data_IF_322338888613
#
_entry.id   IF_322338888613
#
_cell.length_a   1.000
_cell.length_b   1.000
_cell.length_c   1.000
_cell.angle_alpha   90.00
_cell.angle_beta   90.00
_cell.angle_gamma   90.00
#
_symmetry.space_group_name_H-M   'P 1'
#
loop_
_entity.id
_entity.type
_entity.pdbx_description
1 polymer ?
#
# COMPACT_ATOMS: atom_id res chain seq x y z
N UNK A 1 14.88 -7.39 11.60
CA UNK A 1 13.51 -6.89 11.47
C UNK A 1 13.67 -7.66 9.73
N UNK A 2 12.93 -7.83 9.47
CA UNK A 2 12.80 -9.19 8.13
C UNK A 2 12.43 -7.86 7.17
N UNK A 3 12.81 -7.08 5.90
CA UNK A 3 12.98 -6.16 5.30
C UNK A 3 12.95 -6.81 3.55
N UNK A 4 11.52 -6.61 3.11
CA UNK A 4 11.70 -6.63 1.88
C UNK A 4 11.73 -5.41 0.61
N UNK A 5 11.98 -5.92 -0.25
CA UNK A 5 12.22 -4.71 -1.71
C UNK A 5 11.71 -5.29 -3.04
N UNK A 6 10.39 -4.38 -3.37
CA UNK A 6 9.55 -4.79 -4.43
C UNK A 6 10.14 -4.20 -5.64
N UNK A 7 10.19 -4.84 -6.76
CA UNK A 7 11.23 -4.39 -8.30
C UNK A 7 10.79 -5.62 -9.20
N UNK A 8 10.77 -4.69 -10.42
CA UNK A 8 10.23 -5.16 -11.46
C UNK A 8 11.37 -5.34 -12.15
N UNK A 9 11.63 -7.36 -12.74
CA UNK A 9 12.85 -7.55 -13.42
C UNK A 9 13.52 -6.55 -14.54
N UNK A 10 12.49 -6.17 -15.20
CA UNK A 10 12.77 -5.20 -16.34
C UNK A 10 13.62 -3.49 -15.82
N UNK A 11 13.63 -3.62 -14.66
CA UNK A 11 14.51 -2.41 -14.28
C UNK A 11 15.54 -2.61 -12.85
N UNK A 12 16.40 -3.27 -13.41
CA UNK A 12 17.96 -3.59 -12.65
C UNK A 12 18.30 -2.06 -12.02
N UNK A 13 18.39 -0.81 -13.20
CA UNK A 13 19.12 0.22 -12.53
C UNK A 13 17.97 0.78 -11.25
N UNK A 14 16.83 0.86 -11.00
CA UNK A 14 15.97 1.07 -9.74
C UNK A 14 16.52 0.08 -8.62
N UNK A 15 16.19 -0.99 -8.85
CA UNK A 15 16.76 -2.04 -7.76
C UNK A 15 18.74 -1.60 -7.26
N UNK A 16 19.63 -1.89 -7.86
CA UNK A 16 20.74 -1.32 -7.68
C UNK A 16 20.48 0.21 -6.81
N UNK A 17 19.53 1.11 -7.16
CA UNK A 17 19.84 2.44 -6.66
C UNK A 17 18.99 2.17 -5.46
N UNK A 18 17.81 1.79 -5.43
CA UNK A 18 17.55 1.52 -3.93
C UNK A 18 17.79 0.37 -3.31
N UNK A 19 18.76 -0.19 -3.44
CA UNK A 19 19.74 -1.21 -2.55
C UNK A 19 20.49 -0.25 -2.40
N UNK A 20 21.21 1.10 -2.63
CA UNK A 20 21.88 2.06 -2.42
C UNK A 20 21.90 2.23 -1.22
N UNK A 21 20.29 3.28 -1.79
CA UNK A 21 19.69 3.84 -0.32
C UNK A 21 19.32 3.06 1.00
N UNK A 22 18.89 1.86 0.59
CA UNK A 22 18.81 1.18 1.92
C UNK A 22 19.98 0.97 2.43
N UNK A 23 21.21 0.23 1.80
CA UNK A 23 22.13 0.11 2.52
C UNK A 23 22.55 1.31 2.92
N UNK A 24 22.96 2.73 2.43
CA UNK A 24 23.07 3.81 3.58
C UNK A 24 22.34 3.94 4.63
N UNK A 25 21.15 3.58 5.02
CA UNK A 25 20.29 3.59 5.65
C UNK A 25 20.44 2.77 6.66
N UNK A 26 21.58 1.67 6.67
CA UNK A 26 21.46 0.47 7.60
C UNK A 26 19.68 -0.91 7.44
N UNK A 27 19.71 -0.92 6.08
CA UNK A 27 18.41 -1.58 6.01
C UNK A 27 19.06 -2.52 4.96
N UNK A 28 19.34 -4.20 5.27
CA UNK A 28 19.06 -5.18 4.73
C UNK A 28 17.97 -5.80 3.95
N UNK A 29 17.36 -5.06 2.29
CA UNK A 29 16.32 -5.79 2.56
C UNK A 29 16.43 -6.92 1.16
N UNK A 30 15.93 -7.75 1.13
CA UNK A 30 15.29 -9.40 0.50
C UNK A 30 14.77 -9.01 -1.05
N UNK A 31 15.48 -8.66 -2.01
CA UNK A 31 14.64 -8.45 -3.30
C UNK A 31 13.68 -9.46 -3.08
N UNK A 32 12.30 -8.93 -3.84
CA UNK A 32 10.81 -10.05 -4.09
C UNK A 32 10.69 -9.40 -5.44
N UNK A 33 10.66 -10.39 -6.48
CA UNK A 33 10.27 -9.71 -7.78
C UNK A 33 8.66 -9.72 -8.17
N UNK A 34 8.62 -8.11 -8.01
CA UNK A 34 7.17 -7.68 -8.61
C UNK A 34 6.80 -8.35 -9.94
N UNK A 35 4.84 -8.33 -9.35
CA UNK A 35 4.44 -8.88 -10.76
C UNK A 35 3.58 -7.64 -11.65
N UNK A 36 4.63 -8.24 -13.23
CA UNK A 36 4.00 -7.38 -14.16
C UNK A 36 2.71 -7.13 -14.55
N UNK A 37 1.97 -6.63 -13.78
CA UNK A 37 0.17 -6.43 -14.16
C UNK A 37 0.26 -6.60 -16.09
N UNK A 38 0.93 -5.93 -16.75
CA UNK A 38 0.93 -6.15 -17.85
C UNK A 38 1.13 -6.79 -18.78
N UNK A 39 2.38 -8.17 -18.03
CA UNK A 39 2.57 -9.11 -18.82
C UNK A 39 0.88 -10.32 -18.37
N UNK A 40 0.50 -10.18 -17.58
CA UNK A 40 -0.86 -11.19 -17.12
C UNK A 40 -1.76 -11.02 -18.16
N UNK A 41 -2.32 -12.27 -18.52
CA UNK A 41 -3.10 -12.20 -19.48
C UNK A 41 -4.74 -11.85 -18.97
N UNK A 42 -5.49 -11.38 -19.78
CA UNK A 42 -6.79 -11.03 -19.84
C UNK A 42 -7.74 -11.49 -18.32
N UNK A 43 -7.44 -13.18 -17.97
CA UNK A 43 -8.18 -13.98 -17.22
C UNK A 43 -7.71 -13.58 -16.25
N UNK A 44 -6.00 -13.88 -15.82
CA UNK A 44 -5.73 -13.72 -14.52
C UNK A 44 -6.20 -11.96 -13.94
N UNK A 45 -5.76 -10.96 -14.78
CA UNK A 45 -6.35 -9.51 -14.51
C UNK A 45 -7.32 -9.84 -13.70
N UNK A 46 -8.31 -10.48 -14.52
CA UNK A 46 -10.40 -10.53 -14.01
C UNK A 46 -9.88 -11.12 -12.96
N UNK A 47 -9.31 -11.96 -12.68
CA UNK A 47 -9.31 -12.78 -11.39
C UNK A 47 -8.76 -12.38 -10.32
N UNK A 48 -8.38 -11.40 -10.52
CA UNK A 48 -7.18 -10.50 -9.04
C UNK A 48 -7.88 -9.54 -8.77
N UNK A 49 -9.17 -9.11 -9.28
CA UNK A 49 -10.01 -8.03 -9.19
C UNK A 49 -11.04 -8.53 -8.81
N UNK A 50 -11.92 -8.63 -7.53
CA UNK A 50 -13.59 -8.25 -7.49
C UNK A 50 -14.32 -7.03 -8.12
N UNK A 51 -14.24 -7.22 -9.43
CA UNK A 51 -14.58 -6.54 -10.05
C UNK A 51 -16.06 -5.61 -10.24
N UNK A 52 -16.78 -6.56 -9.44
CA UNK A 52 -18.14 -5.69 -9.18
C UNK A 52 -18.15 -4.96 -7.78
N UNK A 53 -17.30 -5.52 -6.94
CA UNK A 53 -16.84 -4.57 -5.88
C UNK A 53 -16.12 -3.19 -6.11
N UNK A 54 -14.55 -3.42 -6.99
CA UNK A 54 -14.09 -2.24 -7.73
C UNK A 54 -14.61 -1.13 -8.48
N UNK A 55 -15.88 -1.71 -8.94
CA UNK A 55 -16.88 -0.88 -10.15
C UNK A 55 -17.90 0.27 -9.15
N UNK A 56 -18.62 -0.67 -7.74
CA UNK A 56 -18.94 0.06 -7.00
C UNK A 56 -18.35 1.07 -6.31
N UNK A 57 -17.34 0.73 -5.14
CA UNK A 57 -16.21 1.47 -4.88
C UNK A 57 -15.62 2.38 -5.80
N UNK A 58 -15.28 2.64 -7.11
CA UNK A 58 -14.46 3.23 -7.80
C UNK A 58 -14.92 3.98 -8.92
N UNK A 59 -16.14 3.34 -9.15
CA UNK A 59 -16.67 3.33 -10.70
C UNK A 59 -15.70 3.13 -12.11
N UNK A 60 -14.73 2.29 -11.65
CA UNK A 60 -14.13 2.63 -12.61
C UNK A 60 -12.89 1.14 -12.63
N UNK A 61 -12.43 0.52 -13.84
CA UNK A 61 -11.58 -0.92 -13.57
C UNK A 61 -10.16 -0.10 -13.24
N UNK A 62 -9.12 -0.90 -12.94
CA UNK A 62 -7.98 -0.79 -12.29
C UNK A 62 -7.28 -1.40 -13.60
N UNK A 63 -5.66 -0.24 -13.73
CA UNK A 63 -4.88 -0.60 -14.37
C UNK A 63 -4.11 -1.73 -14.06
N UNK A 64 -3.38 -2.17 -15.72
CA UNK A 64 -2.28 -3.52 -15.02
C UNK A 64 -1.73 -3.26 -13.83
N UNK A 65 -0.90 -2.01 -13.93
CA UNK A 65 0.31 -1.94 -13.05
C UNK A 65 -0.33 -1.56 -11.59
N UNK A 66 -1.53 -1.18 -11.37
CA UNK A 66 -2.33 -0.84 -10.42
C UNK A 66 -2.89 -2.39 -9.62
N UNK A 67 -2.75 -3.23 -10.92
CA UNK A 67 -2.93 -4.67 -10.49
C UNK A 67 -1.80 -5.38 -9.99
N UNK A 68 -0.37 -5.58 -10.47
CA UNK A 68 0.46 -5.92 -10.54
C UNK A 68 1.25 -5.71 -9.18
N UNK A 69 1.47 -4.29 -8.86
CA UNK A 69 1.52 -3.56 -7.47
C UNK A 69 0.56 -4.36 -6.56
N UNK A 70 -0.66 -4.16 -6.33
CA UNK A 70 -1.20 -4.95 -5.19
C UNK A 70 -1.07 -6.40 -5.25
N UNK A 71 -0.93 -7.61 -5.90
CA UNK A 71 -0.42 -8.60 -6.43
C UNK A 71 1.00 -8.62 -5.29
N UNK A 72 1.93 -8.28 -5.85
CA UNK A 72 3.26 -8.37 -5.31
C UNK A 72 3.45 -7.07 -3.76
N UNK A 73 2.61 -6.85 -3.47
CA UNK A 73 2.72 -6.78 -1.81
C UNK A 73 1.59 -7.77 -1.17
N UNK A 74 0.50 -8.61 -1.94
CA UNK A 74 -0.25 -9.53 -1.62
C UNK A 74 1.14 -10.53 -1.85
N UNK A 75 2.00 -10.77 -2.12
CA UNK A 75 2.97 -12.17 -2.52
C UNK A 75 3.63 -11.86 -0.99
N UNK A 76 4.61 -10.63 -1.40
CA UNK A 76 5.05 -10.62 -0.12
C UNK A 76 4.02 -11.35 1.69
N UNK A 77 2.65 -10.62 2.02
CA UNK A 77 1.84 -11.02 2.70
C UNK A 77 1.71 -12.54 2.57
N UNK A 78 1.34 -13.03 1.70
CA UNK A 78 1.64 -14.34 1.80
C UNK A 78 2.32 -15.19 2.12
N UNK A 79 3.48 -14.66 1.84
CA UNK A 79 5.42 -15.02 2.52
C UNK A 79 5.38 -14.90 4.00
N UNK A 80 4.44 -13.74 4.76
CA UNK A 80 4.55 -13.16 6.07
C UNK A 80 4.11 -14.66 6.39
N UNK A 81 2.74 -14.92 5.73
CA UNK A 81 1.68 -15.36 6.91
C UNK A 81 2.27 -17.43 6.70
N UNK A 82 3.32 -18.07 5.75
CA UNK A 82 3.58 -18.93 5.12
C UNK A 82 5.25 -19.19 6.19
N UNK A 83 6.09 -18.64 6.35
CA UNK A 83 6.85 -18.28 7.15
C UNK A 83 6.74 -17.38 8.49
N UNK A 84 5.71 -17.73 8.87
CA UNK A 84 5.33 -16.54 10.01
C UNK A 84 6.45 -15.55 10.98
N UNK A 85 6.35 -14.63 9.39
CA UNK A 85 6.55 -13.49 9.76
C UNK A 85 6.24 -12.75 10.57
N UNK A 86 6.76 -12.27 12.11
CA UNK A 86 5.54 -10.93 12.94
C UNK A 86 5.85 -9.61 12.61
N UNK A 87 6.70 -9.38 11.64
CA UNK A 87 6.66 -8.20 11.14
C UNK A 87 7.95 -8.08 10.66
N UNK A 88 7.46 -7.03 8.88
CA UNK A 88 8.33 -7.05 8.05
C UNK A 88 8.34 -5.69 7.55
N UNK A 89 9.14 -4.22 7.15
CA UNK A 89 9.35 -3.80 6.41
C UNK A 89 8.97 -3.90 4.98
N UNK A 90 8.76 -2.90 4.27
CA UNK A 90 8.39 -3.16 2.62
C UNK A 90 8.47 -2.34 1.85
N UNK A 91 9.02 -1.89 1.36
CA UNK A 91 9.80 -0.78 0.29
C UNK A 91 9.52 -1.12 -1.29
N UNK A 92 9.08 0.35 -2.09
CA UNK A 92 9.26 0.12 -3.77
C UNK A 92 10.38 0.51 -3.87
N UNK A 93 10.82 0.05 -5.11
CA UNK A 93 12.00 0.59 -5.54
C UNK A 93 12.52 1.53 -6.24
N UNK A 94 11.43 2.41 -5.88
CA UNK A 94 11.58 4.32 -6.09
C UNK A 94 11.49 5.17 -4.58
N UNK A 95 11.68 4.83 -3.64
CA UNK A 95 11.82 5.17 -2.27
C UNK A 95 13.30 5.89 -1.98
N UNK A 96 13.01 7.05 -1.76
CA UNK A 96 14.29 7.70 -1.02
C UNK A 96 13.86 8.02 0.45
N UNK A 97 14.62 7.99 1.47
CA UNK A 97 14.79 8.07 2.64
C UNK A 97 15.61 9.19 3.21
N UNK A 98 14.97 9.68 4.07
CA UNK A 98 16.17 10.98 4.42
C UNK A 98 17.08 10.71 5.94
N UNK A 99 18.02 11.33 6.24
CA UNK A 99 19.31 11.17 6.92
C UNK A 99 18.17 10.63 8.58
N UNK A 100 16.97 10.96 8.59
CA UNK A 100 16.68 10.65 9.95
C UNK A 100 15.62 9.19 9.99
N UNK A 101 15.35 8.22 8.94
CA UNK A 101 14.72 7.45 8.85
C UNK A 101 15.58 5.89 9.76
N UNK A 102 16.72 6.13 9.92
CA UNK A 102 16.67 5.46 10.87
C UNK A 102 16.50 5.10 12.59
N UNK A 103 16.02 6.48 12.72
CA UNK A 103 15.80 6.61 14.01
C UNK A 103 14.20 6.78 14.17
N UNK A 104 13.53 7.18 12.82
CA UNK A 104 12.17 7.17 12.58
C UNK A 104 11.81 5.20 12.65
N UNK A 105 12.93 4.41 11.95
CA UNK A 105 12.42 3.18 12.56
C UNK A 105 12.59 2.11 13.66
N UNK A 106 13.55 3.22 14.68
CA UNK A 106 13.64 2.66 16.11
C UNK A 106 12.56 2.84 16.51
N UNK A 107 12.25 4.18 16.50
CA UNK A 107 10.95 4.28 17.25
C UNK A 107 9.72 3.30 16.64
N UNK A 108 9.42 3.31 15.44
CA UNK A 108 8.68 2.14 14.86
C UNK A 108 8.50 0.85 16.10
N UNK A 109 9.83 0.57 16.06
CA UNK A 109 9.83 -0.72 16.70
C UNK A 109 9.59 -1.04 18.19
N UNK A 110 9.44 0.78 18.62
CA UNK A 110 9.50 0.42 20.08
C UNK A 110 8.03 0.02 20.26
N UNK A 111 7.11 1.37 19.75
CA UNK A 111 5.91 1.08 19.01
C UNK A 111 4.59 -0.03 18.67
N UNK A 112 5.95 -1.32 18.12
CA UNK A 112 5.25 -1.92 17.57
C UNK A 112 4.91 -3.38 18.57
N UNK A 113 3.66 -3.95 18.36
CA UNK A 113 3.15 -4.73 18.79
C UNK A 113 2.75 -6.21 17.92
N UNK A 114 3.26 -7.04 18.19
CA UNK A 114 3.11 -8.16 16.66
C UNK A 114 1.65 -8.72 16.75
N UNK A 115 1.32 -8.61 18.33
CA UNK A 115 -0.52 -9.39 18.22
C UNK A 115 -1.45 -8.03 17.50
N UNK A 116 -1.38 -7.26 17.19
CA UNK A 116 -1.96 -6.26 16.76
C UNK A 116 -1.76 -6.05 15.24
N UNK A 117 -3.08 -5.32 14.56
CA UNK A 117 -2.77 -4.85 13.41
C UNK A 117 -2.31 -3.97 12.92
N UNK A 118 -0.92 -3.88 13.28
CA UNK A 118 -0.52 -2.17 12.68
C UNK A 118 0.06 -2.25 11.56
N UNK A 119 -0.03 -1.36 10.74
CA UNK A 119 1.10 -0.45 9.63
C UNK A 119 1.43 0.75 10.20
N UNK A 120 2.56 1.18 9.80
CA UNK A 120 3.69 2.11 10.33
C UNK A 120 3.93 2.79 8.76
N UNK A 121 3.40 4.04 8.25
CA UNK A 121 3.81 4.59 7.14
C UNK A 121 4.85 5.46 7.53
N UNK A 122 5.84 5.32 7.13
CA UNK A 122 6.87 6.44 6.55
C UNK A 122 7.11 7.63 5.73
N UNK A 123 6.22 7.58 4.96
CA UNK A 123 5.97 8.53 4.26
C UNK A 123 4.41 9.40 4.20
N UNK A 124 4.51 10.93 3.80
CA UNK A 124 3.12 11.18 4.27
C UNK A 124 2.56 11.56 2.90
N UNK A 125 2.86 10.92 1.52
CA UNK A 125 1.94 10.95 0.46
C UNK A 125 1.48 12.15 0.11
N UNK A 126 -0.22 12.20 -0.47
CA UNK A 126 -0.82 13.17 -0.43
C UNK A 126 -1.25 13.56 0.50
N UNK A 127 -1.40 13.34 2.12
CA UNK A 127 -1.80 14.00 2.94
C UNK A 127 -0.98 14.91 3.81
N UNK A 128 -1.96 16.23 4.68
CA UNK A 128 -0.47 17.30 4.82
C UNK A 128 0.52 16.29 6.29
N UNK A 129 1.30 16.98 6.78
CA UNK A 129 1.83 16.52 7.48
C UNK A 129 1.12 16.69 8.93
N UNK A 130 1.04 15.28 9.82
CA UNK A 130 0.28 15.21 10.92
C UNK A 130 1.50 16.62 12.35
N UNK A 131 0.35 17.18 13.25
CA UNK A 131 1.08 18.60 13.94
C UNK A 131 1.59 17.14 15.09
N UNK A 132 3.19 17.94 14.68
CA UNK A 132 4.35 17.10 15.32
C UNK A 132 3.89 17.58 17.06
N UNK A 133 3.76 16.75 18.20
CA UNK A 133 3.64 16.23 19.62
C UNK A 133 5.29 15.99 19.83
N UNK A 134 6.34 16.10 19.26
CA UNK A 134 7.18 15.61 19.75
C UNK A 134 7.69 13.94 19.28
N UNK A 135 6.76 13.28 18.80
CA UNK A 135 6.37 11.56 19.08
C UNK A 135 6.88 11.50 17.52
N UNK A 136 8.14 10.57 17.14
CA UNK A 136 8.40 10.25 16.23
C UNK A 136 7.30 9.53 14.98
N UNK A 137 6.22 9.04 15.41
CA UNK A 137 4.82 8.37 14.60
C UNK A 137 3.62 8.95 15.81
N UNK A 138 2.90 9.27 14.90
CA UNK A 138 1.26 9.57 15.56
C UNK A 138 -0.02 8.42 14.96
N UNK A 139 -0.48 8.29 15.92
CA UNK A 139 -1.66 7.33 15.21
C UNK A 139 -2.76 8.27 14.59
N UNK A 140 -2.74 7.79 12.75
CA UNK A 140 -3.46 8.39 11.99
C UNK A 140 -4.91 7.70 11.47
N UNK A 141 -5.97 8.35 10.88
CA UNK A 141 -6.85 8.31 10.45
C UNK A 141 -7.13 7.85 8.60
N UNK A 142 -5.26 8.66 8.04
CA UNK A 142 -5.36 8.77 6.33
C UNK A 142 -4.05 8.32 6.83
N UNK A 143 -3.90 8.00 5.43
CA UNK A 143 -2.47 8.28 4.52
C UNK A 143 -3.05 7.41 3.51
N UNK A 144 -2.00 7.94 2.41
CA UNK A 144 -1.51 7.10 0.78
C UNK A 144 -0.34 6.07 0.72
N UNK A 145 -0.11 6.40 -0.28
CA UNK A 145 1.49 6.06 -0.47
C UNK A 145 2.00 4.30 0.34
N UNK A 146 2.95 3.88 -0.74
CA UNK A 146 3.14 1.98 -0.09
C UNK A 146 5.27 2.18 -0.71
N UNK A 147 5.80 3.35 -0.58
CA UNK A 147 7.63 2.69 -1.32
C UNK A 147 7.85 2.86 0.07
N UNK A 148 7.25 3.23 1.39
CA UNK A 148 8.26 2.67 2.29
C UNK A 148 6.69 2.50 3.97
N UNK A 149 7.07 1.09 4.01
CA UNK A 149 5.68 1.03 5.12
C UNK A 149 6.65 -0.08 5.92
N UNK A 150 6.06 -0.17 7.52
CA UNK A 150 6.24 -1.62 8.98
C UNK A 150 5.06 -2.08 8.83
N UNK A 151 4.31 -3.47 8.75
CA UNK A 151 3.41 -4.21 8.57
C UNK A 151 3.65 -5.74 9.69
N UNK A 152 2.79 -5.51 10.92
CA UNK A 152 2.68 -6.80 11.34
C UNK A 152 1.85 -7.70 10.70
N UNK A 153 2.27 -9.22 11.20
CA UNK A 153 1.56 -10.61 10.68
C UNK A 153 -0.04 -10.13 10.52
N UNK A 154 -0.57 -10.09 12.03
CA UNK A 154 -2.08 -9.90 11.62
C UNK A 154 -2.75 -9.15 10.86
N UNK A 155 -1.64 -7.69 10.45
CA UNK A 155 -2.40 -6.91 9.31
C UNK A 155 -2.26 -7.43 8.33
N UNK A 156 -0.78 -8.06 7.73
CA UNK A 156 -1.01 -9.07 6.52
C UNK A 156 -1.80 -9.63 6.09
N UNK A 157 -2.16 -10.57 7.28
CA UNK A 157 -3.78 -11.70 6.71
C UNK A 157 -4.87 -10.94 6.82
N UNK A 158 -5.26 -9.63 7.77
CA UNK A 158 -6.27 -8.76 7.33
C UNK A 158 -6.68 -8.28 6.26
N UNK A 159 -5.64 -7.66 5.47
CA UNK A 159 -5.26 -7.09 4.17
C UNK A 159 -5.62 -8.02 3.25
N UNK A 160 -5.24 -9.22 3.71
CA UNK A 160 -5.45 -10.39 2.22
C UNK A 160 -7.23 -10.67 2.25
N UNK A 161 -6.98 -10.82 3.56
CA UNK A 161 -9.04 -11.23 3.58
C UNK A 161 -9.52 -10.30 2.97
N UNK A 162 -9.90 -9.18 3.00
CA UNK A 162 -10.38 -7.81 2.93
C UNK A 162 -10.32 -7.43 1.44
N UNK A 163 -8.92 -7.51 0.87
CA UNK A 163 -9.06 -6.86 0.04
C UNK A 163 -8.11 -7.86 -1.26
N UNK A 164 -8.39 -9.58 -1.03
CA UNK A 164 -7.94 -10.63 -2.20
C UNK A 164 -9.32 -11.30 -2.29
N UNK A 165 -9.63 -11.10 -3.53
CA UNK A 165 -9.56 -10.33 -4.76
C UNK A 165 -9.43 -9.17 -4.44
N UNK A 166 -8.85 -7.70 -5.20
CA UNK A 166 -8.38 -6.53 -5.03
C UNK A 166 -9.86 -5.96 -5.29
N UNK A 167 -9.81 -5.56 -4.15
CA UNK A 167 -11.26 -4.12 -3.64
C UNK A 167 -10.88 -3.23 -4.18
N UNK A 168 -9.74 -2.92 -3.48
CA UNK A 168 -9.04 -1.64 -3.68
C UNK A 168 -7.36 -1.54 -3.78
N UNK A 169 -6.69 -0.11 -4.42
CA UNK A 169 -5.57 -0.20 -4.92
C UNK A 169 -5.33 -0.15 -3.25
N UNK A 170 -3.43 -0.61 -3.08
CA UNK A 170 -2.87 -1.73 -1.74
C UNK A 170 -2.48 -0.02 -0.69
N UNK A 171 -2.54 1.37 -1.25
CA UNK A 171 -2.28 2.34 -0.59
C UNK A 171 -3.61 3.30 -0.28
N UNK A 172 -4.79 2.40 -0.25
CA UNK A 172 -5.80 3.06 0.06
C UNK A 172 -6.21 2.79 2.28
N UNK A 173 -4.69 2.79 2.33
CA UNK A 173 -4.42 2.85 4.05
C UNK A 173 -5.84 3.76 4.37
N UNK A 174 -6.10 4.65 4.35
CA UNK A 174 -7.32 5.71 4.72
C UNK A 174 -8.52 4.53 5.19
N UNK A 175 -8.85 4.20 4.22
CA UNK A 175 -9.56 3.42 4.27
C UNK A 175 -10.27 1.94 4.90
N UNK A 176 -8.89 1.08 4.80
CA UNK A 176 -8.74 0.12 5.59
C UNK A 176 -8.79 0.58 7.47
N UNK A 177 -8.01 1.77 7.51
CA UNK A 177 -7.71 2.49 9.17
C UNK A 177 -9.54 2.75 9.29
N UNK A 178 -10.17 3.05 8.65
CA UNK A 178 -11.30 3.63 8.59
C UNK A 178 -12.51 2.91 8.99
N UNK A 179 -12.43 1.52 8.84
CA UNK A 179 -13.12 0.32 8.54
C UNK A 179 -12.47 -0.26 9.69
N UNK A 180 -11.77 0.00 10.71
CA UNK A 180 -10.92 -0.26 11.41
C UNK A 180 -9.98 -2.45 10.87
N UNK A 181 -10.04 -2.49 9.82
CA UNK A 181 -9.21 -3.36 9.56
C UNK A 181 -7.27 -3.19 9.97
N UNK A 182 -6.84 -1.91 10.05
CA UNK A 182 -5.54 -2.27 10.83
C UNK A 182 -5.69 -0.68 11.50
N UNK A 183 -4.42 -0.59 12.49
CA UNK A 183 -4.12 0.73 13.09
C UNK A 183 -3.43 1.24 12.12
N UNK A 184 -3.53 2.44 11.75
CA UNK A 184 -2.48 3.32 11.31
C UNK A 184 -2.26 4.17 12.24
N UNK A 185 -0.59 4.20 12.01
CA UNK A 185 0.95 5.90 12.25
C UNK A 185 1.37 6.13 10.95
N UNK A 186 1.77 7.34 11.07
CA UNK A 186 2.80 7.40 10.30
C UNK A 186 3.61 8.32 11.07
N UNK A 187 4.67 8.27 10.48
CA UNK A 187 5.78 9.09 10.42
C UNK A 187 6.10 10.67 10.76
N UNK A 188 6.70 11.35 11.54
CA UNK A 188 6.24 12.56 12.21
C UNK A 188 7.77 13.24 12.52
N UNK A 189 8.30 13.47 11.62
CA UNK A 189 7.97 14.22 10.26
C UNK A 189 8.26 13.02 8.89
N UNK A 190 7.63 12.81 8.49
CA UNK A 190 7.75 11.87 7.04
C UNK A 190 9.47 11.57 6.97
N UNK A 191 9.90 10.31 7.21
CA UNK A 191 11.13 9.75 6.75
C UNK A 191 11.38 9.11 5.36
N UNK A 192 10.54 8.93 4.74
CA UNK A 192 10.42 8.58 3.20
C UNK A 192 10.06 8.91 2.25
N UNK A 193 9.67 9.26 1.04
CA UNK A 193 9.12 9.67 -0.38
C UNK A 193 9.77 8.74 -1.19
N UNK A 194 8.94 9.07 -2.83
CA UNK A 194 9.24 8.69 -3.87
C UNK A 194 10.09 9.26 -4.46
N UNK A 195 10.94 8.66 -5.18
CA UNK A 195 11.89 9.15 -6.15
C UNK A 195 11.02 9.55 -7.94
N UNK A 196 10.57 10.89 -7.77
CA UNK A 196 9.91 11.26 -9.08
C UNK A 196 10.68 11.31 -10.45
N UNK A 197 12.09 10.98 -10.48
CA UNK A 197 13.04 11.13 -11.39
C UNK A 197 12.61 9.97 -12.18
N UNK A 198 12.28 8.71 -11.77
CA UNK A 198 11.78 7.27 -12.24
C UNK A 198 10.05 7.74 -12.47
N UNK A 199 9.97 7.96 -14.20
CA UNK A 199 8.43 7.67 -14.42
C UNK A 199 7.65 6.67 -13.95
N UNK A 200 6.69 6.94 -13.36
CA UNK A 200 5.81 5.91 -12.77
C UNK A 200 4.97 5.22 -13.44
N UNK A 201 5.46 4.09 -13.37
CA UNK A 201 5.05 2.34 -14.18
C UNK A 201 3.55 2.94 -14.19
N UNK A 202 2.97 3.14 -13.41
CA UNK A 202 1.38 2.76 -12.80
C UNK A 202 1.10 4.34 -13.57
N UNK A 203 0.49 4.70 -15.01
CA UNK A 203 -0.48 5.55 -15.30
C UNK A 203 -1.32 6.24 -14.47
N UNK A 204 -1.38 7.53 -14.21
CA UNK A 204 -2.18 8.48 -12.86
C UNK A 204 -3.56 8.16 -14.15
N UNK A 205 -4.71 8.06 -12.88
CA UNK A 205 -6.13 7.33 -13.01
C UNK A 205 -7.19 7.82 -14.69
N UNK A 206 -7.26 7.29 -15.07
CA UNK A 206 -7.85 7.47 -16.54
C UNK A 206 -9.38 7.82 -15.78
N UNK A 207 -9.31 8.88 -16.32
CA UNK A 207 -11.04 9.66 -16.27
C UNK A 207 -11.46 9.39 -17.10
N UNK A 208 -13.48 9.00 -17.29
CA UNK A 208 -13.93 8.22 -17.83
C UNK A 208 -14.08 9.54 -19.12
N UNK A 209 -13.62 9.51 -20.17
CA UNK A 209 -14.04 10.44 -21.07
C UNK A 209 -15.30 11.31 -21.69
N UNK A 210 -16.31 9.98 -21.10
CA UNK A 210 -17.46 10.20 -22.03
C UNK A 210 -18.38 11.09 -20.55
N UNK A 211 -19.31 12.26 -20.80
CA UNK A 211 -20.23 12.46 -19.67
C UNK A 211 -21.29 11.87 -19.28
N UNK A 212 -21.65 10.64 -20.02
CA UNK A 212 -22.98 9.37 -19.57
C UNK A 212 -21.81 9.02 -18.15
N UNK A 213 -20.93 8.45 -18.36
CA UNK A 213 -19.83 7.82 -17.71
C UNK A 213 -19.71 8.61 -16.41
N UNK A 214 -19.54 10.09 -16.51
CA UNK A 214 -19.22 10.96 -15.38
C UNK A 214 -20.45 11.34 -14.53
N UNK A 215 -21.55 11.11 -15.11
CA UNK A 215 -22.80 11.68 -14.30
C UNK A 215 -23.30 10.38 -13.57
N UNK A 216 -22.90 8.70 -14.10
CA UNK A 216 -23.20 7.87 -12.92
C UNK A 216 -21.75 7.76 -12.38
N UNK A 217 -20.62 8.04 -12.52
CA UNK A 217 -19.57 8.12 -11.12
C UNK A 217 -19.77 9.04 -10.27
N UNK A 218 -20.47 10.55 -10.64
CA UNK A 218 -21.24 11.13 -9.32
C UNK A 218 -21.89 10.89 -8.68
N UNK A 219 -22.75 9.81 -9.07
CA UNK A 219 -24.08 8.96 -8.37
C UNK A 219 -23.62 8.04 -7.89
N UNK A 220 -22.64 7.30 -8.37
CA UNK A 220 -22.18 6.02 -7.43
C UNK A 220 -21.64 6.49 -6.51
N UNK A 221 -20.70 7.94 -6.16
CA UNK A 221 -20.01 8.56 -5.17
C UNK A 221 -21.09 8.76 -4.09
N UNK A 222 -22.03 9.36 -4.31
CA UNK A 222 -23.13 9.36 -3.37
C UNK A 222 -23.92 8.42 -2.89
N UNK A 223 -23.89 7.42 -3.35
CA UNK A 223 -23.94 6.04 -2.96
C UNK A 223 -23.16 4.93 -2.17
N UNK A 224 -21.61 5.10 -2.81
CA UNK A 224 -20.32 4.73 -2.27
C UNK A 224 -20.59 4.58 -0.68
N UNK A 225 -20.60 5.64 -0.34
CA UNK A 225 -20.77 5.64 1.16
C UNK A 225 -21.36 4.41 2.14
N UNK A 226 -22.81 4.66 1.83
CA UNK A 226 -24.09 3.74 2.05
C UNK A 226 -23.80 2.44 1.87
N UNK A 227 -23.33 2.30 0.54
CA UNK A 227 -22.92 0.88 0.46
C UNK A 227 -21.91 0.02 0.84
N UNK A 228 -21.03 0.93 1.05
CA UNK A 228 -19.83 0.13 1.88
C UNK A 228 -20.11 0.03 2.76
N UNK A 229 -20.57 0.77 3.84
CA UNK A 229 -21.15 0.59 5.49
C UNK A 229 -22.20 -0.83 5.41
N UNK A 230 -23.01 -0.48 4.39
CA UNK A 230 -23.80 -1.91 4.30
C UNK A 230 -23.17 -3.37 3.26
N UNK A 231 -22.03 -3.17 3.12
CA UNK A 231 -21.91 -4.25 2.85
C UNK A 231 -20.82 -5.03 3.93
N UNK A 232 -20.42 -3.75 4.00
CA UNK A 232 -19.00 -3.94 5.63
C UNK A 232 -19.77 -5.19 6.51
N UNK A 233 -21.54 -4.30 6.58
CA UNK A 233 -22.24 -4.87 7.70
C UNK A 233 -22.83 -6.69 7.53
N UNK A 234 -22.88 -7.13 6.40
CA UNK A 234 -23.20 -8.25 5.55
C UNK A 234 -22.17 -9.06 5.42
N UNK A 235 -20.81 -8.25 5.07
CA UNK A 235 -19.51 -9.49 4.79
C UNK A 235 -18.56 -9.49 5.72
N UNK A 236 -18.48 -8.88 6.74
CA UNK A 236 -17.24 -8.56 7.42
C UNK A 236 -16.17 -8.06 6.52
N UNK A 237 -16.00 -7.29 5.34
CA UNK A 237 -15.18 -6.98 4.52
C UNK A 237 -15.12 -5.59 3.93
#
# INVERSE_FOLDING_TARGET
MTAFLINLDRHPDRLAAAQTRLAQAGVHAERVAAVDGYALSPAERRAAVARFHALLARGRLYTPGQIGCALSHHAIYRRMIAENIPAALVFEDDVLLTPEFPASLAAAETLLDANRRQVFLFSDGTYPPLPGDGRAFARATDGDCSEAYLITLPAARELLRVNSPMVVTLDSWTRFAARGHIELYRATPATATQDHAFQSVVPGYMRPSNGFLRFFWNIARLIEKPLDALWFRLTGR
#
